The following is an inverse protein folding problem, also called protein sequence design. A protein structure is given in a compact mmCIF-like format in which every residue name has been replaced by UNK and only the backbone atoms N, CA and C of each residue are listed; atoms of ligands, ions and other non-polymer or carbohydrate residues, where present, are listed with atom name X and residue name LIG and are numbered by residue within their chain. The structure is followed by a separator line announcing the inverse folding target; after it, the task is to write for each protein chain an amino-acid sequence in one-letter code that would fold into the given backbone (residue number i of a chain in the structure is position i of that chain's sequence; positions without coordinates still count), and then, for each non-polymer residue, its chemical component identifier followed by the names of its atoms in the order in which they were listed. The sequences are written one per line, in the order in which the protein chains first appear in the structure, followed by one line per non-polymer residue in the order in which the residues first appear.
data_IF_102367438917
#
_entry.id   IF_102367438917
#
_cell.length_a   1.000
_cell.length_b   1.000
_cell.length_c   1.000
_cell.angle_alpha   90.00
_cell.angle_beta   90.00
_cell.angle_gamma   90.00
#
_symmetry.space_group_name_H-M   'P 1'
#
loop_
_entity.id
_entity.type
_entity.pdbx_description
1 polymer ?
#
# COMPACT_ATOMS: atom_id res chain seq x y z
N UNK A 1 -26.39 12.78 13.03
CA UNK A 1 -24.96 12.99 12.73
C UNK A 1 -24.79 12.58 10.97
N UNK A 2 -26.01 12.02 10.45
CA UNK A 2 -26.05 11.66 9.11
C UNK A 2 -26.39 13.37 7.84
N UNK A 3 -26.59 14.21 8.35
CA UNK A 3 -26.63 15.33 7.99
C UNK A 3 -26.00 15.89 7.43
N UNK A 4 -24.51 15.49 8.73
CA UNK A 4 -23.60 16.59 8.45
C UNK A 4 -22.48 15.72 7.57
N UNK A 5 -22.59 14.80 7.75
CA UNK A 5 -21.87 14.05 6.53
C UNK A 5 -22.34 14.27 5.27
N UNK A 6 -23.41 13.94 5.00
CA UNK A 6 -24.29 14.26 3.91
C UNK A 6 -23.78 15.54 3.06
N UNK A 7 -23.49 16.74 4.04
CA UNK A 7 -22.84 17.92 4.06
C UNK A 7 -22.13 18.09 3.19
N UNK A 8 -21.07 17.30 3.78
CA UNK A 8 -19.42 17.72 3.77
C UNK A 8 -19.09 16.98 2.16
N UNK A 9 -20.10 15.43 2.42
CA UNK A 9 -20.16 14.64 0.90
C UNK A 9 -20.15 15.94 -0.42
N UNK A 10 -21.20 16.63 -0.16
CA UNK A 10 -22.29 17.53 -1.39
C UNK A 10 -20.95 18.85 -1.33
N UNK A 11 -19.71 18.99 -0.53
CA UNK A 11 -18.82 20.15 -0.22
C UNK A 11 -17.79 20.01 -1.03
N UNK A 12 -17.08 18.55 -0.47
CA UNK A 12 -15.93 18.40 -0.34
C UNK A 12 -15.02 17.34 -0.81
N UNK A 13 -16.00 16.77 -2.35
CA UNK A 13 -15.98 15.76 -3.30
C UNK A 13 -15.07 16.52 -4.19
N UNK A 14 -14.40 15.26 -5.03
CA UNK A 14 -13.37 15.98 -5.63
C UNK A 14 -14.15 16.42 -7.13
N UNK A 15 -13.68 17.29 -7.52
CA UNK A 15 -14.39 17.27 -9.10
C UNK A 15 -13.94 17.08 -10.15
N UNK A 16 -14.00 17.47 -10.81
CA UNK A 16 -13.30 16.51 -12.58
C UNK A 16 -11.72 17.40 -12.69
N UNK A 17 -10.87 16.61 -12.97
CA UNK A 17 -9.95 16.81 -13.26
C UNK A 17 -8.67 16.85 -11.94
N UNK A 18 -9.64 16.50 -10.53
CA UNK A 18 -9.09 16.79 -9.07
C UNK A 18 -8.03 15.64 -9.22
N UNK A 19 -7.17 15.53 -8.08
CA UNK A 19 -6.24 14.05 -8.07
C UNK A 19 -6.34 13.71 -6.43
N UNK A 20 -6.59 12.70 -5.87
CA UNK A 20 -6.13 12.16 -4.74
C UNK A 20 -4.99 11.72 -4.44
N UNK A 21 -4.16 12.03 -3.46
CA UNK A 21 -2.61 11.50 -3.11
C UNK A 21 -3.11 10.40 -1.99
N UNK A 22 -2.01 9.10 -1.68
CA UNK A 22 -2.23 8.05 -0.80
C UNK A 22 -0.62 8.52 -0.54
N UNK A 23 -0.25 8.73 0.46
CA UNK A 23 0.88 8.59 1.35
C UNK A 23 0.91 7.48 2.29
N UNK A 24 1.79 6.83 2.72
CA UNK A 24 2.63 5.97 3.47
C UNK A 24 3.76 6.22 3.87
N UNK A 25 4.32 5.64 5.11
CA UNK A 25 5.76 5.86 5.76
C UNK A 25 5.58 5.05 6.69
N UNK A 26 6.33 3.84 6.56
CA UNK A 26 7.09 2.91 7.78
C UNK A 26 8.55 3.36 8.20
N UNK A 27 8.76 3.11 9.95
CA UNK A 27 9.72 3.52 10.38
C UNK A 27 9.79 2.83 11.32
N UNK A 28 11.26 2.03 10.61
CA UNK A 28 11.42 0.77 11.75
C UNK A 28 12.97 0.86 12.19
N UNK A 29 13.13 1.18 13.71
CA UNK A 29 14.32 0.69 14.37
C UNK A 29 14.66 -0.57 14.19
N UNK A 30 16.19 -0.67 14.08
CA UNK A 30 16.32 -1.84 13.86
C UNK A 30 17.92 -1.76 15.03
N UNK A 31 17.91 -2.88 15.68
CA UNK A 31 19.21 -3.08 16.29
C UNK A 31 20.22 -4.66 15.60
N UNK A 32 20.83 -4.39 14.73
CA UNK A 32 22.09 -5.32 14.62
C UNK A 32 22.89 -6.24 15.47
N UNK A 33 23.46 -7.70 15.17
CA UNK A 33 24.05 -7.91 16.19
C UNK A 33 24.77 -7.91 16.82
N UNK A 34 25.72 -6.86 16.10
CA UNK A 34 26.71 -5.86 16.40
C UNK A 34 26.28 -4.87 17.68
N UNK A 35 25.17 -5.01 17.64
CA UNK A 35 24.51 -3.83 18.57
C UNK A 35 24.24 -2.32 17.68
N UNK A 36 24.75 -2.14 16.46
CA UNK A 36 24.80 -1.12 15.85
C UNK A 36 23.24 -0.87 15.55
N UNK A 37 22.19 -0.01 15.73
CA UNK A 37 21.18 1.05 15.39
C UNK A 37 21.16 1.64 14.13
N UNK A 38 20.23 1.77 13.82
CA UNK A 38 19.82 2.46 12.18
C UNK A 38 18.07 2.10 11.94
N UNK A 39 17.68 2.91 11.38
CA UNK A 39 16.50 2.72 10.99
C UNK A 39 16.30 3.02 9.32
N UNK A 40 15.33 1.92 9.08
CA UNK A 40 14.80 1.14 7.89
C UNK A 40 13.80 2.49 7.43
N UNK A 41 13.34 3.46 6.50
CA UNK A 41 12.49 3.85 6.00
C UNK A 41 11.54 3.44 5.08
N UNK A 42 10.75 3.08 4.67
CA UNK A 42 10.09 2.65 3.68
C UNK A 42 8.68 3.31 3.02
N UNK A 43 8.89 4.22 2.32
CA UNK A 43 8.12 5.47 2.06
C UNK A 43 7.30 4.87 0.41
N UNK A 44 5.59 5.10 0.30
CA UNK A 44 5.33 5.05 -1.25
C UNK A 44 4.36 6.07 -0.98
N UNK A 45 4.37 6.69 -1.78
CA UNK A 45 3.69 7.44 -2.64
C UNK A 45 2.96 7.46 -3.82
N UNK A 46 1.63 7.77 -4.09
CA UNK A 46 1.13 7.58 -5.52
C UNK A 46 -0.11 8.87 -5.07
N UNK A 47 0.00 9.35 -6.62
CA UNK A 47 -1.34 10.07 -7.10
C UNK A 47 -2.20 9.37 -8.41
N UNK A 48 -3.37 10.08 -7.73
CA UNK A 48 -4.57 9.52 -8.76
C UNK A 48 -4.71 10.26 -10.23
N UNK A 49 -4.98 9.52 -10.91
CA UNK A 49 -4.68 9.72 -13.06
C UNK A 49 -5.95 10.72 -12.49
N UNK A 50 -6.31 11.89 -13.30
CA UNK A 50 -7.32 13.14 -13.48
C UNK A 50 -8.72 12.28 -14.03
N UNK A 51 -8.02 11.10 -15.11
CA UNK A 51 -9.24 10.71 -16.24
C UNK A 51 -8.37 8.95 -15.75
N UNK A 52 -8.47 8.85 -14.83
CA UNK A 52 -8.27 7.13 -14.59
C UNK A 52 -8.85 6.97 -13.24
N UNK A 53 -7.94 5.86 -12.52
CA UNK A 53 -8.04 5.48 -11.12
C UNK A 53 -7.35 6.53 -10.17
N UNK A 54 -8.11 6.59 -9.01
CA UNK A 54 -7.54 7.46 -7.78
C UNK A 54 -6.60 6.56 -7.01
N UNK A 55 -5.91 7.04 -6.76
CA UNK A 55 -4.68 6.74 -5.87
C UNK A 55 -5.14 5.57 -4.72
N UNK A 56 -6.44 6.05 -4.06
CA UNK A 56 -7.20 5.00 -3.05
C UNK A 56 -7.84 4.02 -4.05
N UNK A 57 -8.21 3.81 -5.06
CA UNK A 57 -8.60 3.17 -5.91
C UNK A 57 -7.86 1.84 -6.28
N UNK A 58 -6.76 2.56 -6.77
CA UNK A 58 -5.71 1.88 -7.22
C UNK A 58 -4.77 0.76 -6.03
N UNK A 59 -4.50 1.38 -4.59
CA UNK A 59 -4.16 0.71 -3.87
C UNK A 59 -5.03 -0.20 -3.05
N UNK A 60 -6.04 0.07 -3.16
CA UNK A 60 -6.86 -0.75 -2.44
C UNK A 60 -7.39 -2.07 -3.20
N UNK A 61 -7.65 -1.92 -4.69
CA UNK A 61 -8.27 -2.76 -5.71
C UNK A 61 -7.18 -3.79 -6.14
N UNK A 62 -6.01 -2.96 -6.61
CA UNK A 62 -5.43 -3.94 -7.64
C UNK A 62 -4.78 -5.20 -6.30
N UNK A 63 -4.38 -4.80 -5.11
CA UNK A 63 -4.28 -5.62 -4.08
C UNK A 63 -5.65 -7.01 -4.15
N UNK A 64 -6.55 -6.56 -4.13
CA UNK A 64 -7.39 -7.33 -4.26
C UNK A 64 -7.88 -8.23 -5.08
N UNK A 65 -7.84 -7.73 -6.41
CA UNK A 65 -7.08 -8.27 -7.73
C UNK A 65 -6.56 -8.90 -8.09
N UNK A 66 -5.32 -9.32 -7.70
CA UNK A 66 -4.05 -9.75 -7.97
C UNK A 66 -4.44 -11.21 -6.70
N UNK A 67 -4.95 -10.57 -5.19
CA UNK A 67 -5.36 -11.78 -4.46
C UNK A 67 -5.98 -12.54 -5.18
N UNK A 68 -7.31 -12.54 -5.73
CA UNK A 68 -8.03 -12.98 -6.27
C UNK A 68 -7.56 -13.86 -7.46
N UNK A 69 -6.68 -13.07 -8.46
CA UNK A 69 -5.88 -14.16 -9.46
C UNK A 69 -5.11 -15.17 -8.80
N UNK A 70 -4.18 -14.53 -7.69
CA UNK A 70 -3.36 -16.02 -7.14
C UNK A 70 -4.39 -17.29 -6.43
N UNK A 71 -5.35 -17.11 -6.39
CA UNK A 71 -5.95 -18.39 -5.49
C UNK A 71 -6.78 -18.59 -6.68
N UNK A 72 -7.08 -18.21 -8.27
CA UNK A 72 -7.70 -18.48 -9.16
C UNK A 72 -6.74 -19.58 -9.97
N UNK A 73 -5.49 -19.15 -9.70
CA UNK A 73 -4.28 -19.37 -10.48
C UNK A 73 -3.73 -20.81 -9.61
N UNK A 74 -3.94 -21.13 -8.65
CA UNK A 74 -3.73 -21.89 -7.17
C UNK A 74 -2.49 -21.87 -6.86
N UNK A 75 -1.89 -20.57 -6.55
CA UNK A 75 -0.64 -19.86 -5.89
C UNK A 75 -1.06 -19.62 -4.40
N UNK A 76 -2.49 -19.80 -3.45
CA UNK A 76 -2.43 -19.72 -2.47
C UNK A 76 -3.25 -20.80 -1.76
N UNK A 77 -2.16 -22.08 -1.09
CA UNK A 77 -3.16 -23.13 -0.39
C UNK A 77 -3.88 -22.83 0.60
N UNK A 78 -3.54 -22.04 1.58
CA UNK A 78 -3.32 -22.16 2.94
C UNK A 78 -5.51 -21.37 3.45
N UNK A 79 -5.64 -22.78 3.90
CA UNK A 79 -6.90 -22.58 4.28
C UNK A 79 -7.49 -21.92 5.31
N UNK A 80 -8.93 -21.27 5.05
CA UNK A 80 -9.51 -20.69 6.48
C UNK A 80 -9.80 -19.27 6.63
N UNK A 81 -9.99 -18.12 7.49
CA UNK A 81 -9.76 -16.84 7.14
C UNK A 81 -8.45 -16.68 7.11
N UNK A 82 -7.23 -16.29 5.82
CA UNK A 82 -5.91 -15.98 5.36
C UNK A 82 -5.88 -14.58 5.69
N UNK A 83 -4.98 -14.27 5.86
CA UNK A 83 -4.37 -12.51 5.59
C UNK A 83 -2.91 -12.70 5.22
N UNK A 84 -2.94 -11.27 4.38
CA UNK A 84 -1.46 -11.43 3.78
C UNK A 84 -0.42 -11.60 4.31
N UNK A 85 0.14 -12.17 5.41
CA UNK A 85 1.16 -12.11 6.38
C UNK A 85 2.09 -13.34 6.03
N UNK A 86 1.91 -13.99 5.08
CA UNK A 86 2.92 -15.18 4.97
C UNK A 86 3.51 -14.98 3.50
N UNK A 87 4.83 -14.74 3.82
CA UNK A 87 5.82 -14.99 2.39
C UNK A 87 5.36 -15.37 1.10
N UNK A 88 4.71 -16.75 0.91
CA UNK A 88 3.94 -16.74 0.07
C UNK A 88 3.07 -16.63 -0.44
N UNK A 89 2.40 -15.53 0.36
CA UNK A 89 1.59 -14.30 -0.22
C UNK A 89 1.92 -13.06 -0.84
N UNK A 90 2.42 -11.89 0.31
CA UNK A 90 2.87 -11.07 0.19
C UNK A 90 4.10 -10.88 -0.76
N UNK A 91 4.71 -11.72 -1.18
CA UNK A 91 6.01 -11.62 -1.77
C UNK A 91 5.72 -11.29 -3.48
N UNK A 92 4.91 -12.21 -3.88
CA UNK A 92 4.28 -12.46 -5.13
C UNK A 92 3.13 -11.51 -6.00
N UNK A 93 2.43 -11.27 -4.37
CA UNK A 93 1.60 -9.60 -4.37
C UNK A 93 2.25 -8.31 -4.64
N UNK A 94 3.53 -7.85 -4.29
CA UNK A 94 4.45 -7.17 -4.11
C UNK A 94 4.87 -6.79 -5.37
N UNK A 95 5.12 -8.02 -5.65
CA UNK A 95 6.19 -7.88 -6.60
C UNK A 95 4.84 -7.46 -8.37
N UNK A 96 3.74 -7.80 -8.40
CA UNK A 96 2.95 -7.67 -9.15
C UNK A 96 2.31 -6.38 -8.83
N UNK A 97 2.37 -5.96 -8.05
CA UNK A 97 1.80 -4.39 -7.65
C UNK A 97 3.02 -3.60 -8.22
N UNK A 98 4.13 -3.89 -8.11
CA UNK A 98 5.09 -3.06 -8.94
C UNK A 98 4.80 -3.01 -10.23
N UNK A 99 4.51 -3.66 -10.75
CA UNK A 99 4.24 -3.82 -12.67
C UNK A 99 3.31 -2.98 -12.69
N UNK A 100 2.21 -2.28 -11.73
CA UNK A 100 1.29 -1.36 -11.57
C UNK A 100 1.77 -0.20 -11.36
N UNK A 101 2.93 0.39 -11.02
CA UNK A 101 3.34 1.52 -10.96
C UNK A 101 3.18 1.76 -9.09
N UNK A 102 3.03 0.91 -8.16
CA UNK A 102 2.31 0.97 -6.70
C UNK A 102 4.06 0.08 -5.79
N UNK A 103 5.38 0.88 -6.24
CA UNK A 103 6.41 0.61 -5.61
C UNK A 103 7.50 1.55 -4.73
N UNK A 104 7.03 0.95 -3.35
CA UNK A 104 7.65 1.75 -2.43
C UNK A 104 9.01 2.38 -2.54
N UNK A 105 10.31 3.33 -1.91
CA UNK A 105 11.03 3.66 -2.03
C UNK A 105 11.86 3.43 -0.49
N UNK A 106 13.27 2.57 -0.18
CA UNK A 106 13.32 2.36 1.00
C UNK A 106 14.94 3.47 1.11
N UNK A 107 14.81 3.86 2.18
CA UNK A 107 15.97 4.46 2.91
C UNK A 107 16.79 3.96 4.19
N UNK A 108 17.81 3.48 4.47
CA UNK A 108 18.48 3.07 5.52
C UNK A 108 19.39 4.67 5.80
N UNK A 109 19.04 4.47 7.54
CA UNK A 109 20.15 5.69 7.84
C UNK A 109 20.67 4.63 9.51
N UNK A 110 22.08 4.96 9.11
CA UNK A 110 22.91 4.52 10.40
C UNK A 110 22.73 5.41 11.83
N UNK A 111 22.51 5.21 13.27
CA UNK A 111 22.74 6.33 14.45
C UNK A 111 24.12 5.42 14.53
N UNK A 112 25.13 6.52 14.25
CA UNK A 112 26.39 6.48 15.30
C UNK A 112 26.29 6.38 16.56
N UNK A 113 26.62 5.54 17.24
CA UNK A 113 27.03 5.52 18.79
C UNK A 113 27.86 6.83 19.14
#
# INVERSE_FOLDING_TARGET
MATFAYHLGQKLSYSEGERDLVIMRHQVGVENPDKSTGMEEVSLTIYGEPYGFSAMAKSVGYPTAIAARMLLDDEIHEKGVVIPFSKSIYRPMLNRLKAEDIRPSTRTSVSEA
#
